data_IF_731887934638
#
_entry.id   IF_731887934638
#
_cell.length_a   1.000
_cell.length_b   1.000
_cell.length_c   1.000
_cell.angle_alpha   90.00
_cell.angle_beta   90.00
_cell.angle_gamma   90.00
#
_symmetry.space_group_name_H-M   'P 1'
#
loop_
_entity.id
_entity.type
_entity.pdbx_description
1 polymer ?
#
# COMPACT_ATOMS: atom_id res chain seq x y z
N UNK A 1 -5.53 -12.42 -9.70
CA UNK A 1 -4.98 -10.69 -9.98
C UNK A 1 -6.19 -9.77 -10.63
N UNK A 2 -7.40 -9.75 -9.55
CA UNK A 2 -8.64 -8.56 -10.00
C UNK A 2 -7.88 -7.25 -10.19
N UNK A 3 -8.41 -6.54 -10.75
CA UNK A 3 -7.92 -5.14 -11.55
C UNK A 3 -9.03 -4.45 -10.40
N UNK A 4 -7.99 -3.26 -9.24
CA UNK A 4 -8.87 -3.17 -8.01
C UNK A 4 -9.84 -1.79 -9.34
N UNK A 5 -11.30 -1.71 -8.92
CA UNK A 5 -11.91 -0.49 -9.79
C UNK A 5 -11.42 0.65 -8.81
N UNK A 6 -11.44 1.91 -10.02
CA UNK A 6 -11.10 3.46 -9.71
C UNK A 6 -11.95 3.32 -8.47
N UNK A 7 -13.05 3.35 -8.94
CA UNK A 7 -14.14 3.96 -7.48
C UNK A 7 -14.01 3.42 -5.80
N UNK A 8 -12.79 2.51 -5.57
CA UNK A 8 -12.52 2.31 -4.40
C UNK A 8 -11.08 3.39 -4.28
N UNK A 9 -10.48 3.25 -4.77
CA UNK A 9 -9.34 4.59 -4.87
C UNK A 9 -9.85 5.75 -4.98
N UNK A 10 -10.50 6.56 -5.05
CA UNK A 10 -11.68 7.21 -5.21
C UNK A 10 -11.85 7.36 -3.69
N UNK A 11 -13.06 6.93 -3.26
CA UNK A 11 -13.49 6.57 -1.90
C UNK A 11 -12.22 6.73 -0.92
N UNK A 12 -10.77 5.78 -1.20
CA UNK A 12 -9.72 6.57 -0.38
C UNK A 12 -9.22 7.22 -0.25
N UNK A 13 -9.22 7.83 -1.46
CA UNK A 13 -8.97 9.73 -1.48
C UNK A 13 -9.78 10.37 -0.53
N UNK A 14 -11.05 10.46 -0.85
CA UNK A 14 -12.20 10.84 -0.02
C UNK A 14 -12.05 10.73 1.31
N UNK A 15 -11.77 9.68 2.16
CA UNK A 15 -11.03 9.41 3.63
C UNK A 15 -10.05 10.02 3.82
N UNK A 16 -8.83 10.34 2.64
CA UNK A 16 -7.76 10.55 3.39
C UNK A 16 -7.51 12.28 3.17
N UNK A 17 -9.05 12.79 2.42
CA UNK A 17 -8.97 14.40 2.62
C UNK A 17 -8.94 15.36 3.54
N UNK A 18 -9.15 14.84 4.45
CA UNK A 18 -8.40 15.26 6.14
C UNK A 18 -6.88 15.75 5.87
N UNK A 19 -6.10 14.41 5.89
CA UNK A 19 -4.93 14.98 5.57
C UNK A 19 -4.63 15.72 4.80
N UNK A 20 -4.79 16.30 3.36
CA UNK A 20 -4.93 16.86 2.02
C UNK A 20 -5.19 16.25 0.61
N UNK A 21 -4.71 17.02 -0.33
CA UNK A 21 -5.15 16.57 -1.68
C UNK A 21 -4.18 15.50 -1.88
N UNK A 22 -5.33 14.30 -1.62
CA UNK A 22 -4.94 13.11 -2.52
C UNK A 22 -5.27 12.69 -3.87
N UNK A 23 -3.97 11.44 -4.30
CA UNK A 23 -4.21 11.86 -5.55
C UNK A 23 -3.83 10.13 -6.04
N UNK A 24 -4.58 9.47 -6.27
CA UNK A 24 -4.45 7.70 -6.75
C UNK A 24 -3.44 7.72 -7.68
N UNK A 25 -2.73 6.83 -7.86
CA UNK A 25 -1.49 6.78 -9.07
C UNK A 25 -1.57 5.09 -8.83
N UNK A 26 -1.96 4.22 -10.54
CA UNK A 26 -2.25 3.23 -10.49
C UNK A 26 -0.20 2.53 -10.35
N UNK A 27 -0.16 1.65 -9.16
CA UNK A 27 1.15 0.96 -9.08
C UNK A 27 1.23 -0.29 -8.53
N UNK A 28 1.91 -1.31 -9.23
CA UNK A 28 1.93 -2.76 -8.74
C UNK A 28 0.71 -3.58 -8.43
N UNK A 29 -0.51 -3.03 -9.46
CA UNK A 29 -1.91 -3.90 -9.91
C UNK A 29 -2.74 -3.28 -9.34
N UNK A 30 -2.49 -2.19 -7.99
CA UNK A 30 -3.47 -1.17 -7.43
C UNK A 30 -3.26 0.23 -7.88
N UNK A 31 -3.20 0.72 -6.23
CA UNK A 31 -3.36 2.15 -6.71
C UNK A 31 -2.68 2.98 -5.05
N UNK A 32 -1.82 3.29 -5.99
CA UNK A 32 -0.89 4.30 -4.92
C UNK A 32 -1.22 5.72 -4.25
N UNK A 33 -1.81 5.72 -3.10
CA UNK A 33 -2.20 7.16 -2.81
C UNK A 33 -1.05 8.07 -2.38
N UNK A 34 -1.01 9.40 -3.07
CA UNK A 34 0.01 10.42 -2.65
C UNK A 34 -0.52 12.09 -2.91
N UNK A 35 -0.51 12.51 -1.27
CA UNK A 35 -0.89 13.86 -0.67
C UNK A 35 0.53 15.17 -0.66
N UNK A 36 0.62 15.67 -1.68
CA UNK A 36 1.93 16.76 -1.31
C UNK A 36 2.62 15.91 -2.47
N UNK A 37 2.64 14.84 -2.71
CA UNK A 37 4.28 14.74 -3.36
C UNK A 37 4.91 13.58 -2.50
N UNK A 38 3.95 13.00 -1.21
CA UNK A 38 4.29 11.64 -0.53
C UNK A 38 3.28 11.18 -0.49
N UNK A 39 3.72 9.90 -0.71
CA UNK A 39 3.20 8.23 -0.84
C UNK A 39 2.76 7.77 0.75
N UNK A 40 1.38 8.25 1.35
CA UNK A 40 1.01 7.87 2.20
C UNK A 40 0.40 6.49 2.60
N UNK A 41 -0.04 6.01 1.47
CA UNK A 41 -0.93 4.45 1.52
C UNK A 41 -1.24 3.88 0.18
N UNK A 42 -1.35 3.07 0.18
CA UNK A 42 -1.43 1.84 -1.21
C UNK A 42 -2.89 1.05 -1.27
N UNK A 43 -3.69 1.23 -1.99
CA UNK A 43 -4.51 0.04 -2.20
C UNK A 43 -3.89 -0.52 -2.82
N UNK A 44 -3.97 -1.78 -2.65
CA UNK A 44 -3.40 -3.24 -3.32
C UNK A 44 -4.63 -4.55 -2.80
N UNK A 45 -4.66 -5.42 -3.61
CA UNK A 45 -5.31 -7.05 -3.38
C UNK A 45 -4.47 -7.77 -3.25
N UNK A 46 -3.76 -8.54 -1.91
CA UNK A 46 -2.95 -9.71 -2.12
C UNK A 46 -3.71 -10.72 -1.58
N UNK A 47 -4.98 -11.39 -2.30
CA UNK A 47 -5.71 -12.47 -1.99
C UNK A 47 -6.50 -12.27 -1.03
N UNK A 48 -6.66 -11.31 -0.20
CA UNK A 48 -8.07 -11.47 0.48
C UNK A 48 -8.91 -10.23 0.49
N UNK A 49 -9.03 -9.76 -0.70
CA UNK A 49 -9.25 -8.42 -1.38
C UNK A 49 -8.96 -7.54 -1.46
N UNK A 50 -9.51 -6.35 -2.22
CA UNK A 50 -8.78 -4.94 -2.33
C UNK A 50 -9.10 -4.24 -0.59
N UNK A 51 -7.63 -3.70 -0.13
CA UNK A 51 -7.50 -2.99 0.97
C UNK A 51 -6.56 -2.18 0.70
N UNK A 52 -6.48 -0.75 1.79
CA UNK A 52 -6.23 0.30 1.78
C UNK A 52 -5.10 -0.43 3.27
N UNK A 53 -3.62 0.13 1.86
CA UNK A 53 -2.47 -0.71 3.15
C UNK A 53 -1.86 1.24 3.57
N UNK A 54 -1.44 1.69 5.09
CA UNK A 54 -0.67 2.89 5.19
C UNK A 54 0.01 2.39 5.50
N UNK A 55 1.48 3.41 5.07
CA UNK A 55 2.48 3.43 5.16
C UNK A 55 2.56 3.89 6.91
N UNK A 56 3.19 2.82 7.64
CA UNK A 56 3.78 3.11 8.66
C UNK A 56 4.88 3.37 8.82
N UNK A 57 5.31 4.52 10.04
CA UNK A 57 6.19 5.22 10.67
C UNK A 57 6.82 4.08 11.35
N UNK A 58 8.59 4.45 11.91
CA UNK A 58 9.07 4.05 12.96
C UNK A 58 8.17 4.09 14.21
N UNK A 59 7.69 4.97 14.32
CA UNK A 59 7.13 5.00 15.68
C UNK A 59 5.34 4.98 15.62
N UNK A 60 4.57 4.66 14.63
CA UNK A 60 3.83 4.17 14.89
C UNK A 60 3.23 2.74 14.62
N UNK A 61 4.86 2.27 13.98
CA UNK A 61 4.80 0.54 13.78
C UNK A 61 4.20 0.18 14.48
N UNK A 62 4.60 0.16 16.04
CA UNK A 62 4.42 -0.50 17.52
C UNK A 62 2.93 -0.87 17.71
N UNK A 63 2.37 0.68 17.58
CA UNK A 63 0.95 0.40 17.74
C UNK A 63 0.36 0.14 16.47
N UNK A 64 0.83 -0.37 15.45
CA UNK A 64 -0.26 -0.75 14.47
C UNK A 64 -0.30 -2.33 14.94
N UNK A 65 1.18 -3.11 15.29
CA UNK A 65 1.37 -4.20 15.40
C UNK A 65 0.30 -5.06 17.26
N UNK A 66 0.50 -3.77 18.02
CA UNK A 66 -0.61 -3.82 19.17
C UNK A 66 -1.66 -3.68 18.79
N UNK A 67 -2.29 -3.50 17.60
CA UNK A 67 -4.00 -3.23 17.29
C UNK A 67 -3.85 -4.41 16.14
N UNK A 68 -3.35 -5.61 16.29
CA UNK A 68 -3.38 -6.67 15.05
C UNK A 68 -3.45 -6.46 13.53
N UNK A 69 -2.61 -5.13 13.34
CA UNK A 69 -2.58 -4.53 11.74
C UNK A 69 -1.80 -6.03 10.78
N UNK A 70 -2.34 -5.92 10.21
CA UNK A 70 -1.20 -7.10 9.23
C UNK A 70 -0.52 -5.90 8.50
N UNK A 71 0.67 -6.67 8.39
CA UNK A 71 1.81 -6.14 7.66
C UNK A 71 1.53 -6.24 5.81
N UNK A 72 1.48 -5.47 5.54
CA UNK A 72 1.92 -5.37 3.57
C UNK A 72 3.36 -6.09 3.22
N UNK A 73 2.80 -7.65 2.62
CA UNK A 73 3.66 -8.15 2.11
C UNK A 73 3.52 -8.56 1.03
N UNK A 74 3.81 -7.96 -0.40
CA UNK A 74 3.63 -7.92 -1.59
C UNK A 74 4.79 -9.41 -2.39
N UNK A 75 4.40 -10.43 -2.45
CA UNK A 75 5.09 -11.22 -3.31
C UNK A 75 5.15 -10.97 -4.49
N UNK A 76 6.21 -9.96 -4.90
CA UNK A 76 6.81 -10.34 -6.47
C UNK A 76 7.04 -11.41 -6.71
N UNK A 77 6.33 -12.11 -7.94
CA UNK A 77 6.90 -12.94 -8.56
C UNK A 77 7.55 -13.20 -9.64
N UNK A 78 8.41 -11.95 -9.78
CA UNK A 78 9.62 -11.64 -10.58
C UNK A 78 10.79 -12.21 -9.66
N UNK A 79 11.17 -13.60 -10.30
CA UNK A 79 12.64 -13.86 -10.66
C UNK A 79 13.78 -13.36 -9.24
N UNK A 80 13.88 -14.91 -8.47
CA UNK A 80 15.42 -15.16 -7.94
C UNK A 80 16.42 -14.92 -9.14
N UNK A 81 17.05 -13.98 -8.76
CA UNK A 81 18.90 -14.46 -9.06
C UNK A 81 19.68 -14.80 -8.05
N UNK A 82 19.66 -15.89 -7.50
CA UNK A 82 21.10 -16.46 -6.70
C UNK A 82 22.41 -15.56 -7.73
N UNK A 83 22.48 -14.03 -6.68
CA UNK A 83 23.82 -13.71 -6.90
C UNK A 83 23.99 -12.59 -5.96
N UNK A 84 24.02 -13.21 -4.67
CA UNK A 84 24.82 -12.75 -3.66
C UNK A 84 25.32 -13.87 -2.68
N UNK A 85 27.11 -13.68 -2.81
CA UNK A 85 27.95 -14.69 -2.19
C UNK A 85 28.55 -13.76 -0.93
N UNK A 86 28.47 -13.92 -0.66
CA UNK A 86 28.90 -13.52 0.91
C UNK A 86 30.31 -14.30 1.08
N UNK A 87 31.32 -13.05 1.37
CA UNK A 87 32.97 -13.37 1.40
C UNK A 87 32.76 -13.31 2.58
#
# INVERSE_FOLDING_TARGET
MASIPAPFADYCCELLDSVGPCVPKRMFGGYGISTGGLTLAIVADLGDGEKLWLKASTTTRAQWEAAGCARFTYTSAKRSKPGWRAV
#
